data_IF_388085978274
#
_entry.id   IF_388085978274
#
_cell.length_a   1.000
_cell.length_b   1.000
_cell.length_c   1.000
_cell.angle_alpha   90.00
_cell.angle_beta   90.00
_cell.angle_gamma   90.00
#
_symmetry.space_group_name_H-M   'P 1'
#
loop_
_entity.id
_entity.type
_entity.pdbx_description
1 polymer ?
#
# COMPACT_ATOMS: atom_id res chain seq x y z
N UNK A 1 11.21 68.28 57.99
CA UNK A 1 11.06 69.36 56.74
C UNK A 1 11.98 69.27 55.99
N UNK A 2 11.65 69.07 54.77
CA UNK A 2 12.49 68.68 53.57
C UNK A 2 12.02 67.20 52.74
N UNK A 3 11.28 66.17 52.33
CA UNK A 3 10.91 66.77 50.95
C UNK A 3 11.90 66.65 49.73
N UNK A 4 12.15 66.14 48.80
CA UNK A 4 11.24 65.00 48.17
C UNK A 4 12.02 64.54 47.08
N UNK A 5 11.53 63.66 45.97
CA UNK A 5 12.10 63.30 44.50
C UNK A 5 13.26 62.69 44.19
N UNK A 6 13.28 61.46 43.14
CA UNK A 6 12.41 60.52 42.72
C UNK A 6 12.62 59.38 41.97
N UNK A 7 11.91 58.13 42.35
CA UNK A 7 11.87 56.87 42.39
C UNK A 7 11.71 56.80 40.43
N UNK A 8 12.72 56.54 39.56
CA UNK A 8 12.24 56.21 38.28
C UNK A 8 12.11 54.54 38.28
N UNK A 9 10.76 54.12 37.78
CA UNK A 9 9.95 53.05 37.51
C UNK A 9 10.40 52.79 36.52
N UNK A 10 11.57 51.75 36.18
CA UNK A 10 12.12 50.73 35.32
C UNK A 10 10.77 49.80 35.43
N UNK A 11 9.53 50.09 34.49
CA UNK A 11 8.69 48.83 34.09
C UNK A 11 9.53 47.72 33.48
N UNK A 12 9.42 46.93 33.80
CA UNK A 12 9.96 45.48 33.26
C UNK A 12 9.18 45.12 32.50
N UNK A 13 9.05 45.26 31.05
CA UNK A 13 7.55 44.34 30.58
C UNK A 13 7.91 43.18 30.23
N UNK A 14 7.12 42.15 31.05
CA UNK A 14 7.36 40.80 30.78
C UNK A 14 6.45 40.31 29.63
N UNK A 15 7.27 40.16 28.50
CA UNK A 15 6.53 39.32 27.18
C UNK A 15 6.65 38.54 27.76
N UNK A 16 5.06 37.73 27.91
CA UNK A 16 4.68 36.51 28.09
C UNK A 16 4.63 36.00 26.78
N UNK A 17 5.63 35.35 25.80
CA UNK A 17 5.47 34.60 24.75
C UNK A 17 4.59 33.57 24.92
N UNK A 18 3.39 33.60 25.06
CA UNK A 18 2.49 32.79 24.73
C UNK A 18 2.72 32.10 22.96
N UNK A 19 3.64 30.83 23.64
CA UNK A 19 3.93 29.42 22.78
C UNK A 19 2.47 29.42 22.04
N UNK A 20 1.88 29.41 21.17
CA UNK A 20 0.39 28.76 20.34
C UNK A 20 1.34 27.64 20.21
N UNK A 21 1.52 26.58 20.73
CA UNK A 21 1.54 25.14 20.01
C UNK A 21 0.33 25.06 19.18
N UNK A 22 0.96 25.49 17.99
CA UNK A 22 -0.27 24.84 16.76
C UNK A 22 0.21 23.92 16.75
N UNK A 23 -0.86 22.80 16.95
CA UNK A 23 -0.99 21.08 16.87
C UNK A 23 -1.00 21.29 14.90
N UNK A 24 0.18 20.18 15.04
CA UNK A 24 0.12 19.65 13.76
C UNK A 24 -0.55 18.77 13.62
N UNK A 25 -2.11 18.65 13.21
CA UNK A 25 -2.45 17.93 12.79
C UNK A 25 -1.96 16.98 11.59
N UNK A 26 -1.00 15.98 11.73
CA UNK A 26 -0.57 15.14 11.36
C UNK A 26 -1.94 14.19 10.49
N UNK A 27 -2.70 14.70 9.37
CA UNK A 27 -3.53 13.32 9.12
C UNK A 27 -3.09 12.28 9.51
N UNK A 28 -3.93 12.12 10.30
CA UNK A 28 -3.83 10.38 11.06
C UNK A 28 -4.58 9.62 10.28
N UNK A 29 -4.11 8.59 9.91
CA UNK A 29 -4.82 7.65 9.09
C UNK A 29 -5.88 7.03 9.90
N UNK A 30 -7.04 6.95 8.99
CA UNK A 30 -8.59 6.30 9.96
C UNK A 30 -8.25 5.36 10.73
N UNK A 31 -8.12 5.30 12.00
CA UNK A 31 -7.94 4.15 12.70
C UNK A 31 -8.95 2.97 12.76
N UNK A 32 -7.87 1.68 12.76
CA UNK A 32 -8.04 0.42 12.50
C UNK A 32 -9.21 -0.31 13.46
N UNK A 33 -10.62 -0.56 12.95
CA UNK A 33 -11.96 -1.14 13.77
C UNK A 33 -11.33 -2.47 13.89
N UNK A 34 -11.98 -3.15 15.06
CA UNK A 34 -11.78 -4.13 15.47
C UNK A 34 -12.83 -5.24 15.24
N UNK A 35 -13.02 -6.31 14.35
CA UNK A 35 -14.35 -7.00 14.17
C UNK A 35 -14.45 -8.00 14.28
N UNK A 36 -14.71 -8.48 15.77
CA UNK A 36 -14.50 -9.93 16.20
C UNK A 36 -15.41 -11.48 15.91
N UNK A 37 -15.25 -12.11 16.27
CA UNK A 37 -15.92 -13.38 15.51
C UNK A 37 -16.58 -12.99 14.60
N UNK A 38 -15.73 -12.91 13.54
CA UNK A 38 -15.48 -12.85 11.89
C UNK A 38 -15.71 -14.29 11.39
N UNK A 39 -16.74 -14.58 10.48
CA UNK A 39 -16.46 -15.79 10.17
C UNK A 39 -16.40 -15.65 8.14
N UNK A 40 -16.01 -16.68 7.69
CA UNK A 40 -16.00 -16.86 6.46
C UNK A 40 -17.07 -17.13 5.45
N UNK A 41 -17.65 -16.40 4.26
CA UNK A 41 -19.03 -16.56 3.70
C UNK A 41 -18.12 -17.11 2.44
N UNK A 42 -18.52 -18.23 2.10
CA UNK A 42 -18.27 -19.26 1.27
C UNK A 42 -18.49 -18.60 -0.22
N UNK A 43 -17.66 -17.99 -1.30
CA UNK A 43 -17.41 -17.70 -2.31
C UNK A 43 -16.93 -18.40 -3.59
N UNK A 44 -17.45 -18.63 -4.42
CA UNK A 44 -16.59 -19.43 -5.75
C UNK A 44 -15.52 -18.35 -6.50
N UNK A 45 -15.96 -17.19 -6.15
CA UNK A 45 -14.91 -15.82 -6.62
C UNK A 45 -13.75 -15.76 -5.74
N UNK A 46 -14.04 -16.58 -4.09
CA UNK A 46 -12.40 -16.05 -3.18
C UNK A 46 -11.31 -16.51 -4.07
N UNK A 47 -10.52 -15.97 -3.52
CA UNK A 47 -8.76 -16.03 -3.25
C UNK A 47 -8.26 -16.34 -2.46
N UNK A 48 -7.05 -15.93 -2.43
CA UNK A 48 -5.81 -16.21 -0.88
C UNK A 48 -5.80 -15.09 -0.28
N UNK A 49 -6.30 -14.13 -1.49
CA UNK A 49 -6.29 -12.38 -0.74
C UNK A 49 -7.12 -11.91 -0.86
N UNK A 50 -8.36 -11.94 -1.31
CA UNK A 50 -9.52 -11.85 -1.39
C UNK A 50 -10.63 -12.79 -1.52
N UNK A 51 -10.78 -12.28 -0.21
CA UNK A 51 -12.60 -13.26 0.44
C UNK A 51 -13.73 -12.47 1.09
N UNK A 52 -14.82 -12.99 0.67
CA UNK A 52 -15.97 -12.25 1.65
C UNK A 52 -16.24 -12.46 3.36
N UNK A 53 -16.48 -11.84 4.29
CA UNK A 53 -16.51 -12.10 5.81
C UNK A 53 -17.87 -11.94 6.01
N UNK A 54 -18.34 -12.25 7.30
CA UNK A 54 -19.77 -12.04 8.02
C UNK A 54 -19.21 -11.69 9.32
N UNK A 55 -19.83 -10.58 9.93
CA UNK A 55 -19.28 -9.78 11.04
C UNK A 55 -20.16 -10.89 12.34
N UNK A 56 -20.05 -10.09 13.35
CA UNK A 56 -21.17 -10.67 14.46
C UNK A 56 -22.51 -10.32 14.35
N UNK A 57 -22.40 -8.85 13.78
CA UNK A 57 -23.92 -8.56 13.56
C UNK A 57 -24.17 -8.76 12.31
N UNK A 58 -24.03 -9.86 11.81
CA UNK A 58 -24.36 -10.22 10.39
C UNK A 58 -24.15 -9.44 8.99
N UNK A 59 -23.24 -8.43 9.12
CA UNK A 59 -22.58 -7.32 8.30
C UNK A 59 -22.09 -8.04 7.56
N UNK A 60 -21.73 -8.15 6.14
CA UNK A 60 -21.20 -8.75 4.70
C UNK A 60 -20.14 -7.52 4.23
N UNK A 61 -18.83 -8.14 4.14
CA UNK A 61 -17.45 -7.06 3.65
C UNK A 61 -16.28 -8.09 2.59
N UNK A 62 -16.09 -8.26 1.27
CA UNK A 62 -15.77 -8.34 0.90
C UNK A 62 -13.74 -7.82 1.56
N UNK A 63 -13.05 -8.70 1.85
CA UNK A 63 -11.62 -8.19 2.65
C UNK A 63 -10.89 -8.39 1.53
N UNK A 64 -9.68 -7.66 1.48
CA UNK A 64 -8.55 -7.72 0.60
C UNK A 64 -7.73 -7.50 1.35
N UNK A 65 -6.76 -8.39 1.53
CA UNK A 65 -5.56 -8.57 2.98
C UNK A 65 -4.36 -7.26 2.49
N UNK A 66 -4.26 -6.52 3.76
CA UNK A 66 -2.60 -5.82 3.71
C UNK A 66 -1.90 -6.85 3.60
N UNK A 67 -0.65 -5.89 2.85
CA UNK A 67 0.93 -6.62 2.57
C UNK A 67 1.29 -8.02 1.56
N UNK A 68 -0.21 -8.35 1.12
CA UNK A 68 0.30 -9.93 0.30
C UNK A 68 -0.43 -9.96 -1.02
N UNK A 69 0.17 -10.31 -2.08
CA UNK A 69 -0.51 -10.42 -3.39
C UNK A 69 -0.90 -12.38 -3.37
N UNK A 70 -1.74 -12.85 -3.33
CA UNK A 70 -1.73 -14.11 -4.19
C UNK A 70 -1.53 -14.71 -5.83
N UNK A 71 -1.43 -16.24 -6.07
CA UNK A 71 -1.20 -15.44 -7.18
C UNK A 71 -3.12 -15.87 -8.47
N UNK A 72 -2.87 -15.16 -9.69
CA UNK A 72 -4.18 -14.99 -9.97
C UNK A 72 -4.67 -16.21 -10.46
N UNK A 73 -5.47 -16.85 -10.46
CA UNK A 73 -5.86 -18.13 -11.01
C UNK A 73 -7.49 -17.39 -11.75
N UNK A 74 -8.51 -16.98 -11.49
CA UNK A 74 -9.38 -16.60 -12.36
C UNK A 74 -9.01 -15.36 -13.37
N UNK A 75 -8.49 -16.42 -14.37
CA UNK A 75 -7.75 -15.29 -15.74
C UNK A 75 -9.15 -15.23 -16.68
N UNK A 76 -9.76 -14.06 -16.64
CA UNK A 76 -10.60 -14.26 -17.43
C UNK A 76 -10.32 -13.16 -18.87
N UNK A 77 -9.68 -11.87 -18.62
CA UNK A 77 -9.35 -10.71 -19.60
C UNK A 77 -8.00 -10.74 -19.18
N UNK A 78 -7.66 -9.88 -20.31
CA UNK A 78 -5.69 -9.82 -20.67
C UNK A 78 -5.53 -8.59 -19.56
N UNK A 79 -5.84 -8.12 -18.38
CA UNK A 79 -5.54 -7.51 -17.86
C UNK A 79 -4.78 -8.61 -16.03
N UNK A 80 -5.70 -9.50 -16.08
CA UNK A 80 -5.75 -11.21 -15.44
C UNK A 80 -4.06 -11.58 -15.98
N UNK A 81 -4.49 -12.16 -17.26
CA UNK A 81 -3.04 -12.58 -17.83
C UNK A 81 -2.31 -12.07 -17.42
N UNK A 82 -1.94 -10.94 -17.49
CA UNK A 82 -1.02 -9.52 -17.40
C UNK A 82 -0.43 -10.06 -16.09
N UNK A 83 -1.56 -9.82 -14.83
CA UNK A 83 -1.01 -10.14 -13.58
C UNK A 83 -0.88 -11.71 -13.10
N UNK A 84 -1.00 -12.60 -14.25
CA UNK A 84 -0.44 -13.94 -13.63
C UNK A 84 0.54 -13.70 -14.43
N UNK A 85 0.76 -13.43 -15.64
CA UNK A 85 2.69 -13.79 -16.02
C UNK A 85 3.45 -13.13 -15.21
N UNK A 86 3.02 -11.68 -14.43
CA UNK A 86 4.19 -10.72 -13.63
C UNK A 86 4.57 -11.54 -12.20
N UNK A 87 3.32 -12.44 -11.71
CA UNK A 87 3.84 -13.10 -10.91
C UNK A 87 4.43 -14.48 -11.07
N UNK A 88 3.91 -15.36 -12.21
CA UNK A 88 5.08 -16.42 -12.50
C UNK A 88 6.46 -15.42 -12.82
N UNK A 89 6.90 -14.12 -13.28
CA UNK A 89 8.28 -13.65 -13.15
C UNK A 89 8.70 -13.59 -12.18
N UNK A 90 7.80 -12.94 -11.09
CA UNK A 90 7.91 -12.89 -9.32
C UNK A 90 8.71 -13.48 -8.88
N UNK A 91 7.70 -15.01 -8.80
CA UNK A 91 8.52 -16.54 -8.10
C UNK A 91 9.54 -17.02 -9.40
N UNK A 92 10.15 -16.93 -10.25
CA UNK A 92 10.58 -17.69 -11.27
C UNK A 92 10.62 -19.01 -11.44
N UNK A 93 9.31 -19.08 -12.48
CA UNK A 93 8.14 -20.22 -12.69
C UNK A 93 8.08 -20.12 -14.07
N UNK A 94 8.16 -19.27 -14.83
CA UNK A 94 7.86 -19.00 -15.93
C UNK A 94 8.37 -19.93 -17.12
N UNK A 95 9.43 -20.53 -16.90
CA UNK A 95 9.48 -21.78 -17.80
C UNK A 95 9.58 -23.42 -17.10
N UNK A 96 8.85 -23.22 -15.88
CA UNK A 96 8.48 -24.69 -15.13
C UNK A 96 7.47 -25.19 -15.83
N UNK A 97 7.68 -26.18 -15.71
CA UNK A 97 7.38 -27.65 -16.70
C UNK A 97 7.56 -27.70 -18.36
N UNK A 98 8.48 -26.63 -18.48
CA UNK A 98 9.03 -26.69 -20.21
C UNK A 98 8.22 -26.14 -21.29
N UNK A 99 6.92 -25.29 -20.62
CA UNK A 99 5.96 -24.77 -21.32
C UNK A 99 5.07 -23.51 -21.00
N UNK A 100 4.79 -22.32 -21.54
CA UNK A 100 3.77 -21.69 -20.97
C UNK A 100 2.67 -21.97 -20.25
N UNK A 101 1.75 -22.84 -21.25
CA UNK A 101 0.91 -23.39 -20.58
C UNK A 101 1.21 -24.60 -19.04
N UNK A 102 1.92 -25.24 -19.60
CA UNK A 102 2.19 -25.83 -17.81
C UNK A 102 2.26 -24.99 -16.66
N UNK A 103 3.48 -23.92 -17.10
CA UNK A 103 3.88 -22.94 -16.05
C UNK A 103 2.83 -22.48 -15.91
N UNK A 104 1.68 -22.07 -16.86
CA UNK A 104 0.29 -21.21 -16.04
C UNK A 104 -0.79 -22.25 -15.37
N UNK A 105 -0.30 -23.42 -15.90
CA UNK A 105 -0.97 -24.13 -14.86
C UNK A 105 -0.91 -24.67 -13.67
N UNK A 106 0.72 -24.35 -13.67
CA UNK A 106 1.06 -24.57 -11.99
C UNK A 106 1.07 -23.43 -11.38
N UNK A 107 0.91 -21.92 -11.69
CA UNK A 107 0.93 -20.99 -11.31
C UNK A 107 -0.37 -20.87 -10.93
N UNK A 108 -1.86 -21.22 -11.72
CA UNK A 108 -3.27 -21.15 -10.95
C UNK A 108 -3.54 -22.20 -10.15
N UNK A 109 -2.95 -23.41 -9.76
CA UNK A 109 -3.27 -24.06 -9.05
C UNK A 109 -2.54 -23.75 -7.89
N UNK A 110 -1.34 -22.98 -7.92
CA UNK A 110 -1.07 -22.48 -6.54
C UNK A 110 -2.24 -21.00 -6.05
N UNK A 111 -2.28 -20.50 -6.94
CA UNK A 111 -3.92 -19.47 -6.52
C UNK A 111 -5.20 -20.25 -6.10
N UNK A 112 -5.98 -21.23 -6.33
CA UNK A 112 -6.34 -22.12 -6.14
C UNK A 112 -6.20 -22.85 -4.64
N UNK A 113 -4.62 -23.27 -4.29
CA UNK A 113 -3.66 -23.90 -2.88
C UNK A 113 -4.44 -22.42 -1.94
N UNK A 114 -4.09 -21.17 -2.36
CA UNK A 114 -4.04 -20.22 -1.57
C UNK A 114 -5.33 -19.52 -1.27
N UNK A 115 -6.62 -20.02 -1.81
CA UNK A 115 -7.94 -20.15 -1.85
C UNK A 115 -8.38 -21.03 -0.66
N UNK A 116 -7.61 -22.18 -0.99
CA UNK A 116 -8.03 -23.22 0.08
C UNK A 116 -7.80 -23.40 1.59
N UNK A 117 -6.09 -22.89 1.53
CA UNK A 117 -5.19 -22.21 2.66
C UNK A 117 -6.32 -21.36 3.34
N UNK A 118 -6.76 -20.59 2.59
CA UNK A 118 -7.78 -19.47 3.37
C UNK A 118 -9.20 -19.85 4.03
N UNK A 119 -9.37 -21.27 3.52
CA UNK A 119 -10.67 -21.90 3.60
C UNK A 119 -10.31 -22.76 5.05
N UNK A 120 -8.94 -23.10 5.40
CA UNK A 120 -8.78 -24.23 6.01
C UNK A 120 -8.00 -23.29 7.78
N UNK A 121 -7.79 -22.46 7.25
CA UNK A 121 -7.10 -21.43 8.08
C UNK A 121 -7.73 -20.74 9.27
N UNK A 122 -9.21 -19.95 8.40
CA UNK A 122 -10.04 -19.37 8.71
C UNK A 122 -11.57 -20.43 9.12
N UNK A 123 -11.63 -21.25 9.21
CA UNK A 123 -12.30 -22.34 9.21
C UNK A 123 -13.26 -22.16 11.08
N UNK A 124 -12.18 -21.07 11.82
CA UNK A 124 -12.95 -21.14 13.08
C UNK A 124 -12.98 -19.51 13.16
N UNK A 125 -14.35 -19.04 14.09
CA UNK A 125 -13.99 -17.77 14.12
C UNK A 125 -12.90 -16.65 14.30
N UNK A 126 -12.98 -16.00 13.50
CA UNK A 126 -11.41 -14.54 13.51
C UNK A 126 -11.63 -13.56 13.14
N UNK A 127 -10.68 -12.79 13.79
CA UNK A 127 -10.82 -10.87 14.22
C UNK A 127 -10.37 -10.21 12.53
N UNK A 128 -11.24 -8.95 12.22
CA UNK A 128 -10.61 -8.38 11.75
C UNK A 128 -10.37 -6.93 11.72
N UNK A 129 -9.30 -6.83 11.35
CA UNK A 129 -8.79 -5.12 11.49
C UNK A 129 -8.83 -4.26 10.22
N UNK A 130 -9.49 -3.57 10.22
CA UNK A 130 -9.77 -2.45 8.96
C UNK A 130 -10.32 -1.06 9.11
N UNK A 131 -9.98 -0.22 8.14
CA UNK A 131 -10.16 1.29 8.21
C UNK A 131 -11.30 1.82 7.11
N UNK A 132 -12.01 0.52 6.80
CA UNK A 132 -12.99 0.25 5.59
C UNK A 132 -12.57 1.27 4.45
N UNK A 133 -10.88 1.10 4.61
CA UNK A 133 -10.05 1.75 2.76
C UNK A 133 -10.64 1.07 1.73
N UNK A 134 -11.45 1.91 0.65
CA UNK A 134 -11.44 1.34 -0.40
C UNK A 134 -10.33 0.60 -1.18
N UNK A 135 -10.84 -0.94 -1.40
CA UNK A 135 -9.64 -1.81 -1.81
C UNK A 135 -9.65 -1.94 -3.58
N UNK A 136 -10.56 -0.82 -4.21
CA UNK A 136 -10.80 -1.01 -5.48
C UNK A 136 -11.90 -2.47 -6.00
N UNK A 137 -12.53 -2.08 -6.57
CA UNK A 137 -13.27 -3.78 -7.24
C UNK A 137 -14.43 -3.47 -7.91
N UNK A 138 -14.94 -4.66 -8.38
CA UNK A 138 -16.57 -4.18 -8.85
C UNK A 138 -17.41 -3.39 -8.21
N UNK A 139 -17.88 -2.54 -8.47
CA UNK A 139 -18.69 -1.76 -8.26
C UNK A 139 -20.33 -1.96 -7.30
N UNK A 140 -20.33 -3.01 -7.47
CA UNK A 140 -21.64 -4.28 -6.72
C UNK A 140 -21.12 -4.44 -5.06
N UNK A 141 -19.86 -4.51 -5.19
CA UNK A 141 -19.32 -5.19 -3.92
C UNK A 141 -18.45 -4.61 -3.49
N UNK A 142 -18.07 -3.61 -2.12
CA UNK A 142 -17.22 -2.67 -2.18
C UNK A 142 -16.48 -3.74 -1.18
N UNK A 143 -15.03 -3.82 -2.10
CA UNK A 143 -14.38 -4.37 -1.23
C UNK A 143 -13.35 -3.39 -0.52
N UNK A 144 -12.96 -3.86 0.77
CA UNK A 144 -11.93 -3.13 1.53
C UNK A 144 -10.61 -3.85 2.36
N UNK A 145 -9.72 -2.84 2.78
CA UNK A 145 -8.78 -3.62 3.23
C UNK A 145 -8.58 -3.87 4.39
N UNK A 146 -8.06 -5.05 4.84
CA UNK A 146 -8.04 -5.49 6.28
C UNK A 146 -6.78 -6.62 6.46
N UNK A 147 -6.63 -6.24 7.87
CA UNK A 147 -5.57 -7.33 8.46
C UNK A 147 -6.46 -8.42 8.96
N UNK A 148 -6.00 -9.62 9.05
CA UNK A 148 -6.88 -10.82 9.37
C UNK A 148 -6.20 -11.69 10.31
N UNK A 149 -6.66 -11.73 12.05
CA UNK A 149 -5.95 -12.44 12.74
C UNK A 149 -6.58 -13.85 13.19
N UNK A 150 -5.98 -15.05 13.06
CA UNK A 150 -6.60 -16.02 13.12
C UNK A 150 -7.05 -16.39 14.59
N UNK A 151 -7.91 -17.62 15.02
CA UNK A 151 -8.39 -17.63 17.03
C UNK A 151 -7.24 -17.83 17.77
N UNK A 152 -5.76 -18.17 16.94
CA UNK A 152 -5.03 -18.24 17.87
C UNK A 152 -3.59 -17.71 17.83
N UNK A 153 -4.27 -15.96 16.77
CA UNK A 153 -3.47 -15.25 17.07
C UNK A 153 -2.30 -14.76 15.94
N UNK A 154 -2.54 -15.60 14.96
CA UNK A 154 -1.43 -15.10 13.66
C UNK A 154 -2.31 -14.72 12.69
N UNK A 155 -1.09 -13.26 11.80
CA UNK A 155 -1.14 -12.80 10.79
C UNK A 155 -1.48 -14.05 9.61
N UNK A 156 -2.94 -13.43 9.18
CA UNK A 156 -3.11 -14.79 7.92
C UNK A 156 -2.15 -14.43 6.94
N UNK A 157 -1.70 -12.64 6.61
CA UNK A 157 -1.13 -12.69 5.56
C UNK A 157 0.52 -12.78 5.66
N UNK A 158 1.40 -12.87 7.49
CA UNK A 158 2.54 -13.60 7.19
C UNK A 158 2.13 -15.10 6.81
N UNK A 159 1.15 -15.59 7.49
CA UNK A 159 1.10 -17.02 7.81
C UNK A 159 1.32 -17.59 5.86
N UNK A 160 0.49 -17.29 5.07
CA UNK A 160 0.64 -16.86 3.35
C UNK A 160 1.58 -17.05 2.93
N UNK A 161 2.40 -16.03 3.42
CA UNK A 161 4.01 -15.67 2.90
C UNK A 161 4.44 -16.64 3.53
N UNK A 162 4.45 -17.14 4.60
CA UNK A 162 5.76 -18.30 5.28
C UNK A 162 5.08 -19.73 4.47
N UNK A 163 4.09 -19.62 3.70
CA UNK A 163 3.60 -20.86 3.36
C UNK A 163 4.25 -21.00 2.17
N UNK A 164 4.08 -19.78 1.12
CA UNK A 164 4.86 -20.27 0.14
C UNK A 164 3.67 -19.72 -1.33
N UNK A 165 2.45 -18.97 -0.95
CA UNK A 165 0.92 -19.38 -1.19
C UNK A 165 0.56 -17.47 -1.78
N UNK A 166 1.55 -16.90 -1.01
CA UNK A 166 1.62 -15.16 -1.42
C UNK A 166 3.15 -14.92 -1.60
N UNK A 167 3.04 -13.76 -2.39
CA UNK A 167 4.16 -12.70 -2.39
C UNK A 167 3.98 -11.32 -1.24
N UNK A 168 5.44 -10.98 -0.80
CA UNK A 168 5.24 -9.65 0.01
C UNK A 168 5.02 -8.66 -0.96
N UNK A 169 3.43 -8.38 -1.32
CA UNK A 169 3.12 -7.21 -2.01
C UNK A 169 1.80 -6.55 -1.55
N UNK A 170 1.86 -5.28 -2.16
CA UNK A 170 0.49 -4.30 -1.96
C UNK A 170 0.36 -3.22 -0.65
N UNK A 171 -0.80 -2.93 -0.66
CA UNK A 171 -0.87 -1.51 0.24
C UNK A 171 -0.71 -2.06 1.68
N UNK A 172 0.04 -1.63 2.58
CA UNK A 172 0.09 -1.90 3.90
C UNK A 172 -0.09 -0.53 4.36
N UNK A 173 -0.26 -0.44 5.51
CA UNK A 173 -0.61 0.44 6.48
C UNK A 173 0.34 0.41 7.90
N UNK A 174 0.17 1.13 9.02
CA UNK A 174 0.05 0.59 10.28
C UNK A 174 -0.94 -0.63 10.54
N UNK A 175 -0.12 -1.20 11.52
CA UNK A 175 -0.70 -2.52 11.80
C UNK A 175 -1.42 -2.33 13.51
N UNK A 176 -2.80 -3.69 13.71
CA UNK A 176 -3.12 -3.42 14.94
C UNK A 176 -2.36 -4.08 16.07
N UNK A 177 -1.20 -4.14 15.70
CA UNK A 177 0.11 -4.09 17.01
C UNK A 177 0.85 -2.94 17.14
N UNK A 178 0.35 -1.92 16.48
CA UNK A 178 1.64 -0.71 15.90
C UNK A 178 2.44 -1.08 15.39
N UNK A 179 3.13 -2.43 15.02
CA UNK A 179 3.49 -1.92 13.74
C UNK A 179 3.83 -1.00 12.93
N UNK A 180 4.76 -0.86 12.43
CA UNK A 180 4.55 0.90 11.55
C UNK A 180 4.90 -0.11 10.22
N UNK A 181 4.15 0.70 9.08
CA UNK A 181 3.83 0.28 7.65
C UNK A 181 5.75 0.04 6.82
N UNK A 182 6.61 0.50 7.12
CA UNK A 182 7.21 0.43 6.71
C UNK A 182 8.34 -1.08 7.39
N UNK A 183 8.49 -1.14 8.76
CA UNK A 183 8.95 -2.53 9.36
C UNK A 183 7.66 -3.55 8.68
N UNK A 184 6.33 -3.58 8.64
CA UNK A 184 5.23 -4.79 8.20
C UNK A 184 5.92 -4.95 7.32
N UNK A 185 6.06 -3.86 5.86
CA UNK A 185 6.49 -4.52 4.66
C UNK A 185 8.26 -5.30 4.66
N UNK A 186 8.53 -4.61 5.59
CA UNK A 186 10.58 -5.24 5.96
C UNK A 186 10.11 -7.05 6.07
N UNK A 187 8.96 -7.05 6.94
CA UNK A 187 8.82 -8.16 7.68
C UNK A 187 8.48 -9.38 7.05
N UNK A 188 7.40 -8.85 5.82
CA UNK A 188 6.88 -9.71 5.29
C UNK A 188 7.96 -10.13 3.71
N UNK A 189 8.88 -9.17 3.99
CA UNK A 189 10.04 -9.83 2.84
C UNK A 189 10.96 -10.94 3.13
N UNK A 190 11.39 -10.62 4.77
CA UNK A 190 11.51 -11.35 5.23
C UNK A 190 10.90 -12.79 5.48
N UNK A 191 9.78 -13.16 5.90
CA UNK A 191 9.30 -14.45 5.53
C UNK A 191 9.29 -14.83 3.76
N UNK A 192 9.21 -14.06 3.64
CA UNK A 192 9.60 -14.40 2.18
C UNK A 192 10.72 -15.43 1.28
N UNK A 193 11.36 -14.55 1.98
CA UNK A 193 13.10 -15.18 2.45
C UNK A 193 13.07 -16.43 3.26
N UNK A 194 12.34 -16.64 4.16
CA UNK A 194 12.50 -17.89 5.28
C UNK A 194 11.65 -18.72 3.67
N UNK A 195 10.12 -18.70 3.24
CA UNK A 195 9.68 -19.44 2.44
C UNK A 195 10.38 -20.04 0.88
N UNK A 196 11.18 -19.00 0.34
CA UNK A 196 11.88 -19.09 -0.41
C UNK A 196 13.40 -20.08 -0.14
N UNK A 197 13.87 -20.21 1.24
CA UNK A 197 14.59 -20.76 1.54
C UNK A 197 14.87 -22.35 1.88
N UNK A 198 13.58 -22.37 2.09
CA UNK A 198 12.54 -23.59 2.70
C UNK A 198 11.90 -24.36 1.66
N UNK A 199 12.34 -23.38 0.31
CA UNK A 199 11.61 -23.59 -0.38
C UNK A 199 10.07 -24.24 -0.37
N UNK A 200 9.18 -23.21 0.39
CA UNK A 200 7.61 -23.95 0.48
C UNK A 200 6.78 -22.93 -0.49
N UNK A 201 5.71 -24.01 -0.34
CA UNK A 201 4.61 -23.48 -1.58
C UNK A 201 5.42 -23.41 -3.17
N UNK A 202 5.00 -21.63 -3.98
CA UNK A 202 5.54 -22.08 -5.00
C UNK A 202 7.01 -21.88 -5.25
N UNK A 203 7.96 -21.61 -4.03
CA UNK A 203 9.05 -21.62 -4.03
C UNK A 203 10.01 -22.77 -4.70
N UNK A 204 8.87 -23.87 -4.10
CA UNK A 204 9.70 -25.34 -4.37
C UNK A 204 9.70 -25.44 -6.23
N UNK A 205 9.03 -24.45 -6.64
CA UNK A 205 9.69 -24.58 -8.49
C UNK A 205 10.20 -23.79 -8.88
N UNK A 206 10.84 -23.01 -8.52
CA UNK A 206 11.70 -21.91 -9.12
C UNK A 206 12.74 -22.04 -9.50
N UNK A 207 13.02 -21.58 -10.53
CA UNK A 207 14.34 -21.40 -11.38
C UNK A 207 15.28 -20.58 -11.12
N UNK A 208 16.05 -20.94 -10.18
CA UNK A 208 16.41 -19.74 -9.54
C UNK A 208 17.85 -19.22 -10.05
N UNK A 209 18.07 -19.74 -11.18
CA UNK A 209 18.98 -19.27 -12.05
C UNK A 209 18.58 -18.34 -13.53
N UNK A 210 17.22 -18.34 -13.66
CA UNK A 210 16.18 -17.11 -13.63
C UNK A 210 15.71 -16.42 -13.55
N UNK A 211 15.56 -16.60 -12.34
CA UNK A 211 14.79 -15.51 -11.56
C UNK A 211 14.98 -13.64 -11.71
N UNK A 212 16.77 -13.73 -12.07
CA UNK A 212 17.20 -12.21 -12.09
C UNK A 212 16.86 -11.85 -13.27
N UNK A 213 16.92 -12.75 -14.31
CA UNK A 213 16.49 -12.25 -15.90
C UNK A 213 14.75 -11.97 -15.76
N UNK A 214 13.93 -13.22 -15.30
CA UNK A 214 12.17 -12.84 -15.01
C UNK A 214 12.11 -11.80 -14.43
N UNK A 215 12.56 -11.52 -13.52
CA UNK A 215 12.16 -10.16 -12.81
C UNK A 215 12.87 -9.07 -13.55
N UNK A 216 13.99 -8.56 -14.21
CA UNK A 216 14.25 -7.86 -15.24
C UNK A 216 13.66 -7.79 -16.13
N UNK A 217 12.96 -8.12 -16.77
CA UNK A 217 12.05 -8.15 -17.82
C UNK A 217 10.57 -7.86 -17.21
N UNK A 218 10.27 -8.17 -16.13
CA UNK A 218 9.41 -7.31 -15.38
C UNK A 218 9.30 -6.09 -15.52
N UNK A 219 10.05 -5.89 -14.80
CA UNK A 219 10.50 -4.24 -14.44
C UNK A 219 10.50 -3.55 -16.21
N UNK A 220 10.79 -4.02 -16.92
CA UNK A 220 10.78 -3.51 -18.19
C UNK A 220 9.57 -2.90 -18.99
N UNK A 221 8.96 -4.52 -18.79
CA UNK A 221 7.44 -4.11 -19.29
C UNK A 221 6.31 -3.11 -18.44
N UNK A 222 7.27 -3.23 -17.39
CA UNK A 222 6.00 -2.40 -16.29
C UNK A 222 6.53 -0.72 -16.84
N UNK A 223 7.82 -0.47 -16.96
CA UNK A 223 8.21 0.55 -17.48
C UNK A 223 7.85 1.03 -18.40
N UNK A 224 7.65 0.40 -19.68
CA UNK A 224 6.97 0.66 -21.04
C UNK A 224 5.58 0.87 -21.06
N UNK A 225 4.95 0.45 -19.74
CA UNK A 225 3.29 0.58 -19.69
C UNK A 225 3.32 1.59 -18.93
N UNK A 226 3.85 1.85 -18.59
CA UNK A 226 3.82 3.00 -17.27
C UNK A 226 4.08 4.56 -18.47
N UNK A 227 5.17 4.50 -19.47
CA UNK A 227 4.98 5.54 -20.52
C UNK A 227 3.76 5.39 -21.56
N UNK A 228 2.99 4.36 -21.64
CA UNK A 228 2.05 4.40 -22.90
C UNK A 228 0.71 4.89 -21.89
N UNK A 229 0.80 4.75 -20.42
CA UNK A 229 -0.55 5.30 -19.88
C UNK A 229 -0.16 6.24 -19.14
N UNK A 230 0.84 7.17 -19.38
CA UNK A 230 0.98 8.18 -18.85
C UNK A 230 1.21 8.47 -17.51
N UNK A 231 2.00 7.57 -16.77
CA UNK A 231 1.83 7.17 -15.20
C UNK A 231 3.53 6.99 -14.99
N UNK A 232 4.21 7.55 -15.86
CA UNK A 232 5.93 6.89 -15.89
C UNK A 232 6.33 8.14 -14.86
N UNK A 233 7.14 7.82 -13.82
CA UNK A 233 7.42 8.91 -12.43
C UNK A 233 8.41 9.57 -13.34
N UNK A 234 8.60 10.82 -13.28
CA UNK A 234 9.01 12.36 -13.44
C UNK A 234 10.69 11.84 -13.24
N UNK A 235 11.40 12.28 -14.51
CA UNK A 235 12.76 11.84 -14.58
C UNK A 235 13.80 13.54 -14.39
N UNK A 236 14.47 13.30 -13.30
CA UNK A 236 15.69 14.28 -13.31
C UNK A 236 15.96 15.08 -14.57
N UNK A 237 15.63 16.36 -14.66
CA UNK A 237 15.70 17.46 -15.26
C UNK A 237 14.36 17.36 -16.10
N UNK A 238 13.19 16.90 -15.97
CA UNK A 238 12.10 16.98 -16.12
C UNK A 238 11.43 17.98 -15.42
N UNK A 239 10.52 19.32 -15.48
CA UNK A 239 10.22 20.19 -15.30
C UNK A 239 8.37 20.48 -14.93
N UNK A 240 8.04 20.64 -14.05
CA UNK A 240 6.92 20.90 -14.31
C UNK A 240 6.42 22.08 -13.53
N UNK A 241 5.39 22.62 -14.13
CA UNK A 241 4.50 24.22 -13.43
C UNK A 241 3.66 23.50 -12.86
N UNK A 242 3.46 23.49 -11.41
CA UNK A 242 2.08 23.24 -10.79
C UNK A 242 0.97 24.15 -11.03
N UNK A 243 1.53 25.36 -11.10
CA UNK A 243 0.41 26.56 -11.78
C UNK A 243 -0.42 25.69 -13.01
N UNK A 244 -0.01 25.07 -13.79
CA UNK A 244 -0.84 25.19 -15.34
C UNK A 244 -0.56 23.37 -15.92
N UNK A 245 -0.11 22.03 -14.57
CA UNK A 245 -0.19 21.09 -15.00
C UNK A 245 -1.78 20.18 -14.80
N UNK A 246 -1.70 19.72 -15.63
CA UNK A 246 -2.95 18.61 -15.66
C UNK A 246 -3.08 17.64 -14.51
N UNK A 247 -3.91 17.37 -13.71
CA UNK A 247 -3.96 16.57 -12.41
C UNK A 247 -3.17 15.00 -12.82
N UNK A 248 -3.00 14.22 -14.24
CA UNK A 248 -2.94 13.22 -14.48
C UNK A 248 -1.02 13.78 -14.58
N UNK A 249 -0.67 14.88 -15.01
CA UNK A 249 0.65 14.64 -14.90
C UNK A 249 1.42 15.17 -13.34
N UNK A 250 0.82 15.88 -12.50
CA UNK A 250 0.85 16.13 -11.01
C UNK A 250 0.56 14.55 -10.12
N UNK A 251 -0.13 13.66 -11.23
CA UNK A 251 0.10 12.10 -10.15
C UNK A 251 1.33 11.80 -10.67
N UNK A 252 2.50 12.40 -11.57
CA UNK A 252 3.18 11.87 -12.05
C UNK A 252 4.61 11.91 -10.63
N UNK A 253 4.41 12.76 -10.15
CA UNK A 253 5.95 13.04 -8.98
C UNK A 253 5.23 12.26 -8.03
N UNK A 254 6.79 11.96 -7.59
CA UNK A 254 6.94 11.11 -6.45
C UNK A 254 6.19 11.14 -5.17
N UNK A 255 5.28 10.10 -4.64
CA UNK A 255 4.52 10.53 -3.84
C UNK A 255 2.94 11.25 -3.80
N UNK A 256 2.61 11.86 -4.62
CA UNK A 256 1.77 12.34 -5.20
C UNK A 256 0.54 11.83 -6.20
N UNK A 257 -0.63 10.76 -5.39
CA UNK A 257 -1.69 10.28 -5.74
C UNK A 257 -2.87 11.25 -6.22
N UNK A 258 -3.71 10.78 -6.42
CA UNK A 258 -5.51 11.55 -6.82
C UNK A 258 -6.00 12.64 -6.14
N UNK A 259 -5.91 12.29 -4.15
CA UNK A 259 -6.08 12.94 -3.66
C UNK A 259 -5.31 14.24 -3.56
N UNK A 260 -3.76 14.21 -3.62
CA UNK A 260 -2.85 14.98 -3.61
C UNK A 260 -3.09 15.60 -5.00
N UNK A 261 -3.00 15.38 -5.77
CA UNK A 261 -3.05 16.23 -7.18
C UNK A 261 -4.53 16.75 -7.05
N UNK A 262 -5.25 16.70 -6.86
CA UNK A 262 -6.82 17.47 -6.43
C UNK A 262 -6.40 18.88 -5.42
N UNK A 263 -5.42 18.48 -4.57
CA UNK A 263 -5.37 19.66 -3.40
C UNK A 263 -4.45 20.26 -3.67
N UNK A 264 -3.39 20.04 -5.20
CA UNK A 264 -2.43 20.90 -5.31
C UNK A 264 -3.51 21.60 -6.72
N UNK A 265 -4.13 21.51 -7.34
CA UNK A 265 -5.15 21.93 -8.12
C UNK A 265 -5.67 23.20 -7.46
N UNK A 266 -6.47 22.69 -5.97
CA UNK A 266 -7.49 23.88 -5.22
C UNK A 266 -6.33 24.75 -4.80
N UNK A 267 -4.90 24.35 -4.74
CA UNK A 267 -4.68 25.95 -3.73
C UNK A 267 -3.88 26.47 -4.78
N UNK A 268 -3.96 26.61 -6.30
CA UNK A 268 -3.63 27.52 -7.04
C UNK A 268 -3.90 28.51 -6.52
N UNK A 269 -3.19 29.76 -7.11
CA UNK A 269 -1.61 29.90 -7.75
C UNK A 269 -0.87 29.46 -6.52
N UNK A 270 0.60 29.00 -6.87
CA UNK A 270 1.81 29.33 -5.97
C UNK A 270 2.67 30.32 -6.83
N UNK A 271 3.42 31.45 -6.15
CA UNK A 271 4.12 32.34 -6.62
C UNK A 271 5.43 32.07 -5.80
N UNK A 272 5.57 30.87 -5.06
CA UNK A 272 6.76 30.53 -4.89
C UNK A 272 6.35 28.77 -4.70
N UNK A 273 7.83 28.14 -5.12
CA UNK A 273 8.24 27.07 -4.86
C UNK A 273 7.54 25.95 -3.56
N UNK A 274 7.83 26.85 -2.48
CA UNK A 274 7.67 27.13 -1.25
C UNK A 274 6.54 26.74 -0.56
N UNK A 275 5.80 27.48 -1.12
CA UNK A 275 3.81 27.51 -1.19
C UNK A 275 3.28 26.55 -0.89
N UNK A 276 3.41 25.45 -1.77
CA UNK A 276 2.91 24.29 -1.63
C UNK A 276 3.17 23.52 -0.18
N UNK A 277 4.04 23.74 0.04
CA UNK A 277 3.93 23.06 2.09
C UNK A 277 2.35 23.57 2.63
N UNK A 278 2.06 24.46 1.74
CA UNK A 278 0.32 24.55 2.48
C UNK A 278 -0.81 23.99 1.94
N UNK A 279 -0.11 23.19 1.08
CA UNK A 279 -1.14 21.78 0.59
C UNK A 279 -1.22 21.11 1.40
N UNK A 280 -2.13 20.45 2.56
CA UNK A 280 -2.17 19.24 3.46
C UNK A 280 -1.78 17.92 2.86
N UNK A 281 -1.14 17.61 3.33
CA UNK A 281 -0.64 16.40 2.68
C UNK A 281 1.10 15.92 2.18
N UNK A 282 1.65 17.78 1.80
CA UNK A 282 3.13 17.73 1.43
C UNK A 282 3.51 18.61 2.73
N UNK A 283 4.11 17.63 3.45
CA UNK A 283 5.25 18.25 4.31
C UNK A 283 6.92 18.18 3.89
N UNK A 284 7.72 18.56 4.37
CA UNK A 284 8.97 19.13 3.75
C UNK A 284 9.63 17.90 3.44
N UNK A 285 9.81 17.00 3.97
CA UNK A 285 10.26 15.37 3.59
C UNK A 285 9.61 15.34 1.62
N UNK A 286 8.05 15.20 1.49
CA UNK A 286 7.69 15.18 0.45
C UNK A 286 7.71 16.20 -0.52
N UNK A 287 7.78 17.56 0.03
CA UNK A 287 8.55 18.84 -0.52
C UNK A 287 9.82 18.73 -1.36
N UNK A 288 10.63 18.03 -0.39
CA UNK A 288 12.02 17.97 -0.78
C UNK A 288 12.34 17.10 -2.35
N UNK A 289 11.34 16.09 -2.09
CA UNK A 289 11.67 15.06 -3.30
C UNK A 289 10.78 15.33 -4.51
N UNK A 290 9.89 16.22 -4.38
CA UNK A 290 9.54 16.88 -5.65
C UNK A 290 9.52 18.17 -6.32
N UNK A 291 10.27 18.54 -5.61
CA UNK A 291 10.85 20.43 -5.52
C UNK A 291 12.09 20.19 -6.84
N UNK A 292 12.41 19.03 -6.85
CA UNK A 292 13.50 18.91 -8.11
C UNK A 292 13.01 19.04 -9.16
N UNK A 293 12.33 18.18 -9.10
CA UNK A 293 10.86 18.43 -10.79
C UNK A 293 10.06 19.64 -10.70
N UNK A 294 10.04 20.90 -10.43
CA UNK A 294 9.12 21.66 -10.33
C UNK A 294 9.70 22.98 -10.59
N UNK A 295 9.00 23.58 -11.25
CA UNK A 295 9.19 24.79 -12.25
C UNK A 295 8.42 26.21 -11.93
N UNK A 296 8.35 27.31 -11.95
CA UNK A 296 7.48 28.52 -11.76
C UNK A 296 7.85 29.43 -12.79
N UNK A 297 6.98 29.70 -13.81
CA UNK A 297 7.68 30.86 -14.55
C UNK A 297 8.40 31.98 -14.40
#
# INVERSE_FOLDING_TARGET
>A
MSSAKGRSHAVLALAILAATLLCVSDAEADPLNRLQNCTLVPTDWADGDSFRVRTEGGDEHTIRLYGVDCIEWHVTDETDARRLREQRRYFGISETGGSPEESIRLAKQYGERAAAAVRDLLGEPFTVFTAYSDARGDGRYKRIYGFVVTVDGRDLSETLVLLGLARAFGVSRETFSGMTRDEYRERLKDFELIAARETAGVWSHTIWKNLPEERRQQREEEREMSFATGTAPFRLGELLDPNLAARDELMRLPGIGEALASRIIEGRPYETLDDLLRVNGIGESKFSKIKIFLTLP
#
